data_IF_175520615233
#
_entry.id   IF_175520615233
#
_cell.length_a   1.000
_cell.length_b   1.000
_cell.length_c   1.000
_cell.angle_alpha   90.00
_cell.angle_beta   90.00
_cell.angle_gamma   90.00
#
_symmetry.space_group_name_H-M   'P 1'
#
loop_
_entity.id
_entity.type
_entity.pdbx_description
1 polymer ?
#
# COMPACT_ATOMS: atom_id res chain seq x y z
N UNK A 1 7.34 -3.00 25.60
CA UNK A 1 6.71 -2.01 24.52
C UNK A 1 7.47 -0.83 24.18
N UNK A 2 7.87 -1.40 22.69
CA UNK A 2 8.67 -0.05 22.05
C UNK A 2 7.27 0.31 21.99
N UNK A 3 7.27 2.00 21.54
CA UNK A 3 6.13 2.43 20.84
C UNK A 3 6.25 2.63 19.52
N UNK A 4 5.12 1.93 19.09
CA UNK A 4 5.26 1.92 17.42
C UNK A 4 5.06 3.22 16.62
N UNK A 5 5.58 4.37 17.41
CA UNK A 5 5.16 6.22 16.91
C UNK A 5 6.05 6.49 16.62
N UNK A 6 7.11 5.72 16.48
CA UNK A 6 8.68 6.53 16.12
C UNK A 6 8.68 7.25 14.31
N UNK A 7 8.11 6.21 13.84
CA UNK A 7 8.64 6.16 12.02
C UNK A 7 7.44 6.95 11.41
N UNK A 8 6.35 7.53 12.75
CA UNK A 8 5.22 8.00 11.56
C UNK A 8 5.47 9.68 11.38
N UNK A 9 6.61 10.01 12.06
CA UNK A 9 6.95 11.60 11.96
C UNK A 9 7.67 11.84 10.61
N UNK A 10 8.68 10.81 9.98
CA UNK A 10 9.75 11.31 8.83
C UNK A 10 9.17 11.76 7.26
N UNK A 11 7.97 12.28 7.27
CA UNK A 11 7.66 12.36 6.24
C UNK A 11 6.96 13.64 5.69
N UNK A 12 7.12 14.82 6.69
CA UNK A 12 6.16 15.81 7.01
C UNK A 12 7.14 16.57 5.64
N UNK A 13 7.96 16.78 5.60
CA UNK A 13 9.07 17.36 4.46
C UNK A 13 9.02 17.09 3.00
N UNK A 14 7.99 17.50 2.14
CA UNK A 14 8.09 18.11 0.97
C UNK A 14 7.44 19.45 0.89
N UNK A 15 8.11 20.53 0.89
CA UNK A 15 7.90 21.81 0.72
C UNK A 15 7.10 22.09 -0.47
N UNK A 16 5.59 22.73 -0.70
CA UNK A 16 4.84 23.30 -1.72
C UNK A 16 5.55 24.36 -2.44
N UNK A 17 6.13 23.08 -3.86
CA UNK A 17 6.88 24.09 -5.03
C UNK A 17 5.11 24.92 -5.55
N UNK A 18 4.66 25.92 -5.60
CA UNK A 18 4.09 26.76 -6.14
C UNK A 18 4.38 26.48 -7.90
N UNK A 19 4.13 25.60 -8.29
CA UNK A 19 3.72 26.05 -9.79
C UNK A 19 2.92 26.90 -10.59
N UNK A 20 3.16 28.26 -10.69
CA UNK A 20 1.90 28.92 -11.41
C UNK A 20 1.60 28.56 -12.49
N UNK A 21 0.67 27.96 -13.11
CA UNK A 21 -0.31 27.24 -13.94
C UNK A 21 -0.56 28.55 -15.52
N UNK A 22 0.32 28.38 -16.33
CA UNK A 22 0.33 28.99 -17.08
C UNK A 22 -0.11 28.05 -18.61
N UNK A 23 -1.22 27.93 -18.92
CA UNK A 23 -1.81 27.54 -20.01
C UNK A 23 -1.12 26.47 -20.81
N UNK A 24 -1.70 25.06 -20.99
CA UNK A 24 -1.98 24.44 -22.11
C UNK A 24 -3.20 23.04 -21.56
N UNK A 25 -4.55 23.00 -21.84
CA UNK A 25 -4.96 22.04 -21.86
C UNK A 25 -4.89 21.07 -20.26
N UNK A 26 -5.01 21.99 -19.38
CA UNK A 26 -5.40 21.46 -18.01
C UNK A 26 -6.48 20.50 -17.68
N UNK A 27 -6.15 19.40 -18.30
CA UNK A 27 -6.68 17.84 -17.17
C UNK A 27 -6.69 17.93 -16.01
N UNK A 28 -7.58 18.22 -15.45
CA UNK A 28 -7.88 18.65 -13.64
C UNK A 28 -7.51 17.25 -13.20
N UNK A 29 -6.41 17.73 -12.25
CA UNK A 29 -5.45 15.78 -11.62
C UNK A 29 -7.17 15.32 -11.05
N UNK A 30 -7.12 14.14 -10.33
CA UNK A 30 -7.94 13.19 -9.78
C UNK A 30 -7.47 13.86 -8.58
N UNK A 31 -8.94 14.02 -7.42
CA UNK A 31 -9.20 14.52 -6.44
C UNK A 31 -8.18 13.58 -5.31
N UNK A 32 -8.37 12.43 -5.73
CA UNK A 32 -7.83 11.11 -5.04
C UNK A 32 -6.74 10.46 -5.75
N UNK A 33 -6.19 9.51 -4.80
CA UNK A 33 -5.30 8.59 -5.68
C UNK A 33 -6.29 7.43 -5.92
N UNK A 34 -7.31 7.05 -5.54
CA UNK A 34 -7.97 6.12 -5.77
C UNK A 34 -8.98 6.29 -7.01
N UNK A 35 -9.29 7.39 -7.46
CA UNK A 35 -9.58 8.01 -8.98
C UNK A 35 -8.73 7.84 -9.80
N UNK A 36 -7.68 8.51 -9.57
CA UNK A 36 -6.24 8.69 -10.46
C UNK A 36 -6.00 7.15 -11.10
N UNK A 37 -5.70 5.87 -10.35
CA UNK A 37 -5.60 4.78 -10.35
C UNK A 37 -6.48 4.10 -10.76
N UNK A 38 -7.84 4.65 -11.51
CA UNK A 38 -8.93 4.11 -11.90
C UNK A 38 -10.08 3.05 -10.92
N UNK A 39 -10.10 3.71 -9.16
CA UNK A 39 -10.93 3.28 -8.91
C UNK A 39 -10.41 1.54 -7.98
N UNK A 40 -11.37 1.38 -7.60
CA UNK A 40 -11.18 -0.40 -7.23
C UNK A 40 -11.16 -1.48 -8.26
N UNK A 41 -11.66 -0.98 -9.37
CA UNK A 41 -11.65 -1.99 -10.46
C UNK A 41 -9.74 -1.70 -10.97
N UNK A 42 -9.53 -0.68 -10.84
CA UNK A 42 -8.11 -0.44 -11.35
C UNK A 42 -6.99 -1.11 -10.39
N UNK A 43 -7.79 -1.02 -8.83
CA UNK A 43 -6.86 -1.32 -8.01
C UNK A 43 -6.76 -3.40 -8.34
N UNK A 44 -8.08 -4.13 -8.24
CA UNK A 44 -8.61 -4.68 -8.54
C UNK A 44 -7.00 -5.52 -9.93
N UNK A 45 -6.88 -5.09 -10.63
CA UNK A 45 -6.21 -5.03 -12.12
C UNK A 45 -4.68 -5.14 -11.20
N UNK A 46 -4.71 -3.86 -10.40
CA UNK A 46 -2.73 -3.95 -10.15
C UNK A 46 -3.02 -5.28 -8.54
N UNK A 47 -3.43 -5.48 -7.99
CA UNK A 47 -3.52 -6.84 -7.42
C UNK A 47 -3.19 -7.83 -7.72
N UNK A 48 -4.72 -7.89 -8.57
CA UNK A 48 -4.22 -9.51 -10.05
C UNK A 48 -3.26 -9.82 -10.51
N UNK A 49 -2.35 -8.92 -11.03
CA UNK A 49 -0.76 -8.62 -11.70
C UNK A 49 0.08 -8.85 -10.83
N UNK A 50 0.14 -8.27 -9.69
CA UNK A 50 0.73 -8.56 -8.42
C UNK A 50 0.98 -10.07 -8.16
N UNK A 51 0.01 -10.58 -7.43
CA UNK A 51 -0.24 -12.00 -7.31
C UNK A 51 0.48 -12.77 -8.26
N UNK A 52 -0.23 -12.37 -9.20
CA UNK A 52 0.24 -13.69 -10.27
C UNK A 52 2.12 -13.79 -10.35
N UNK A 53 2.39 -12.40 -10.27
CA UNK A 53 4.21 -12.56 -9.74
C UNK A 53 4.34 -13.04 -8.62
N UNK A 54 4.03 -12.21 -7.52
CA UNK A 54 4.09 -13.39 -6.41
C UNK A 54 4.40 -14.99 -6.31
N UNK A 55 3.30 -15.24 -6.75
CA UNK A 55 2.56 -16.58 -6.38
C UNK A 55 3.44 -17.91 -7.48
N UNK A 56 4.02 -16.96 -8.61
CA UNK A 56 5.47 -17.29 -9.29
C UNK A 56 6.84 -17.11 -9.01
N UNK A 57 7.05 -16.37 -7.88
CA UNK A 57 8.50 -16.20 -7.19
C UNK A 57 8.95 -16.95 -6.56
N UNK A 58 9.93 -17.83 -6.68
CA UNK A 58 10.82 -19.10 -5.79
C UNK A 58 10.98 -18.25 -4.46
N UNK A 59 11.14 -17.12 -4.00
CA UNK A 59 11.54 -16.76 -3.15
C UNK A 59 10.14 -15.90 -2.47
N UNK A 60 9.28 -15.34 -3.04
CA UNK A 60 7.61 -14.94 -2.13
C UNK A 60 6.72 -16.56 -2.00
N UNK A 61 7.32 -17.21 -3.28
CA UNK A 61 5.93 -18.23 -3.17
C UNK A 61 5.92 -18.87 -1.78
N UNK A 62 6.66 -19.43 -1.30
CA UNK A 62 6.62 -19.56 0.17
C UNK A 62 6.27 -19.08 1.55
N UNK A 63 5.89 -17.57 1.19
CA UNK A 63 5.66 -16.77 2.36
C UNK A 63 3.95 -16.77 1.91
N UNK A 64 3.59 -17.13 1.26
CA UNK A 64 1.93 -17.60 0.35
C UNK A 64 1.41 -18.62 0.60
N UNK A 65 1.90 -19.39 0.78
CA UNK A 65 1.99 -20.48 1.36
C UNK A 65 0.28 -20.86 1.26
N UNK A 66 -0.32 -20.00 2.50
CA UNK A 66 -1.46 -19.69 2.62
C UNK A 66 -2.48 -19.19 2.13
N UNK A 67 -2.23 -18.42 1.01
CA UNK A 67 -2.85 -17.90 0.23
C UNK A 67 -4.04 -18.17 -0.21
N UNK A 68 -5.36 -17.19 -0.65
CA UNK A 68 -6.49 -17.71 -1.29
C UNK A 68 -6.64 -16.54 -1.83
N UNK A 69 -7.56 -17.01 -2.63
CA UNK A 69 -8.02 -15.29 -3.98
C UNK A 69 -8.80 -14.34 -3.34
N UNK A 70 -9.12 -14.56 -2.24
CA UNK A 70 -9.88 -13.66 -1.32
C UNK A 70 -9.29 -12.72 -1.21
N UNK A 71 -7.40 -12.69 -0.70
CA UNK A 71 -6.60 -11.94 -0.24
C UNK A 71 -6.66 -10.84 -1.34
N UNK A 72 -6.87 -11.59 -2.60
CA UNK A 72 -6.42 -10.61 -3.88
C UNK A 72 -7.79 -9.09 -3.58
N UNK A 73 -8.89 -9.53 -3.04
CA UNK A 73 -9.74 -8.70 -3.14
C UNK A 73 -9.93 -7.68 -2.06
N UNK A 74 -8.97 -8.12 -1.10
CA UNK A 74 -9.06 -7.44 0.53
C UNK A 74 -7.79 -6.61 0.68
N UNK A 75 -6.72 -7.09 -0.12
CA UNK A 75 -5.53 -5.81 -0.68
C UNK A 75 -6.44 -4.82 -1.97
N UNK A 76 -7.24 -5.23 -3.03
CA UNK A 76 -8.15 -3.87 -3.93
C UNK A 76 -8.56 -3.21 -3.08
N UNK A 77 -9.65 -3.76 -1.55
CA UNK A 77 -10.38 -2.76 -0.57
C UNK A 77 -9.42 -1.94 0.21
N UNK A 78 -8.50 -2.89 0.69
CA UNK A 78 -7.50 -2.02 1.10
C UNK A 78 -6.94 -0.42 0.53
N UNK A 79 -6.39 -0.88 -0.23
CA UNK A 79 -6.01 0.40 -1.36
C UNK A 79 -6.78 1.19 -1.42
N UNK A 80 -8.07 0.82 -1.48
CA UNK A 80 -9.22 1.75 -2.08
C UNK A 80 -9.41 2.49 -1.05
N UNK A 81 -9.34 2.32 -0.17
CA UNK A 81 -9.53 2.90 1.61
C UNK A 81 -8.41 4.01 1.55
N UNK A 82 -7.14 3.23 1.56
CA UNK A 82 -5.85 4.02 1.92
C UNK A 82 -5.95 5.30 0.92
N UNK A 83 -6.24 4.95 -0.60
CA UNK A 83 -5.80 5.96 -1.75
C UNK A 83 -7.20 7.15 -1.76
N UNK A 84 -8.04 7.25 -0.69
CA UNK A 84 -8.90 7.97 -0.77
C UNK A 84 -10.78 7.55 -1.11
N UNK A 85 -10.48 6.53 -1.46
CA UNK A 85 -11.98 5.64 -1.81
C UNK A 85 -12.65 5.49 -0.46
N UNK A 86 -13.33 4.26 -0.63
CA UNK A 86 -14.60 4.07 0.04
C UNK A 86 -13.79 3.20 1.50
N UNK A 87 -14.16 3.12 2.71
CA UNK A 87 -13.94 2.97 3.78
C UNK A 87 -14.17 1.24 4.22
N UNK A 88 -14.54 0.16 3.32
CA UNK A 88 -14.83 -1.06 3.28
C UNK A 88 -13.95 -1.83 3.61
N UNK A 89 -12.80 -1.79 3.63
CA UNK A 89 -11.67 -2.35 4.52
C UNK A 89 -11.81 -2.37 6.08
N UNK A 90 -11.80 -0.97 6.62
CA UNK A 90 -12.17 -0.62 7.83
C UNK A 90 -13.75 -1.32 8.10
N UNK A 91 -15.00 -1.29 7.48
CA UNK A 91 -16.13 -1.48 7.62
C UNK A 91 -16.59 -2.90 7.99
N UNK A 92 -15.53 -3.64 6.74
CA UNK A 92 -15.70 -5.20 6.63
C UNK A 92 -14.75 -6.68 6.98
N UNK A 93 -13.36 -5.62 7.48
CA UNK A 93 -12.57 -6.18 7.71
C UNK A 93 -11.15 -5.98 8.89
N UNK A 94 -12.35 -4.80 9.58
CA UNK A 94 -11.84 -4.47 10.64
C UNK A 94 -10.44 -3.74 10.54
N UNK A 95 -10.13 -2.59 9.54
CA UNK A 95 -9.10 -1.37 9.38
C UNK A 95 -7.71 -1.92 9.84
N UNK A 96 -7.07 -0.87 10.25
CA UNK A 96 -5.37 -1.14 10.54
C UNK A 96 -4.81 -1.86 11.43
N UNK A 97 -5.97 -2.22 12.40
CA UNK A 97 -5.70 -3.23 13.44
C UNK A 97 -5.64 -4.90 12.92
N UNK A 98 -6.72 -5.23 12.24
CA UNK A 98 -6.62 -6.41 10.92
C UNK A 98 -5.36 -6.66 10.24
N UNK A 99 -5.10 -5.56 9.43
CA UNK A 99 -3.65 -5.61 8.54
C UNK A 99 -2.57 -6.35 9.05
N UNK A 100 -2.29 -5.03 10.50
CA UNK A 100 -0.83 -4.87 10.84
C UNK A 100 -1.07 -6.73 12.01
N UNK A 101 -2.36 -7.27 12.05
CA UNK A 101 -2.24 -8.55 13.01
C UNK A 101 -2.02 -9.80 11.63
N UNK A 102 -2.21 -9.47 10.36
CA UNK A 102 -2.18 -10.68 9.39
C UNK A 102 -0.71 -10.70 8.82
N UNK A 103 0.16 -10.01 9.20
CA UNK A 103 1.75 -9.78 9.00
C UNK A 103 2.17 -10.35 10.57
N UNK A 104 1.51 -10.77 11.22
CA UNK A 104 2.55 -11.15 12.43
C UNK A 104 2.57 -12.64 12.24
N UNK A 105 3.90 -13.05 12.93
CA UNK A 105 4.93 -14.15 12.70
C UNK A 105 4.98 -14.90 11.09
N UNK A 106 5.15 -13.51 10.34
CA UNK A 106 5.36 -14.48 9.08
C UNK A 106 7.49 -14.05 8.73
N UNK A 107 8.11 -13.27 9.94
CA UNK A 107 9.00 -13.14 9.89
C UNK A 107 9.71 -12.78 8.58
N UNK A 108 9.26 -11.57 7.73
CA UNK A 108 9.63 -11.36 6.48
C UNK A 108 11.05 -10.69 6.42
N UNK A 109 11.94 -11.58 5.69
CA UNK A 109 13.06 -10.69 5.82
C UNK A 109 13.48 -9.33 4.86
N UNK A 110 14.44 -8.53 4.31
CA UNK A 110 14.93 -7.57 3.80
C UNK A 110 14.94 -7.93 2.39
N UNK A 111 15.47 -9.26 2.45
CA UNK A 111 15.42 -9.91 0.73
C UNK A 111 14.02 -9.84 0.31
N UNK A 112 12.85 -10.34 0.78
CA UNK A 112 11.71 -10.67 0.52
C UNK A 112 11.10 -9.56 0.25
N UNK A 113 11.26 -7.87 1.39
CA UNK A 113 11.02 -6.87 1.22
C UNK A 113 10.86 -6.23 -0.07
N UNK A 114 12.38 -6.36 -0.61
CA UNK A 114 13.08 -5.83 -1.97
C UNK A 114 12.24 -6.44 -3.14
N UNK A 115 12.19 -7.68 -3.34
CA UNK A 115 11.79 -8.40 -4.10
C UNK A 115 10.29 -8.63 -4.24
N UNK A 116 9.46 -8.15 -3.20
CA UNK A 116 8.27 -8.02 -2.84
C UNK A 116 8.03 -6.10 -3.97
N UNK A 117 8.80 -5.20 -3.74
CA UNK A 117 9.01 -4.43 -4.33
C UNK A 117 8.90 -4.09 -5.27
N UNK A 118 9.84 -4.93 -5.80
CA UNK A 118 10.62 -4.81 -7.44
C UNK A 118 9.06 -5.40 -7.83
N UNK A 119 8.24 -6.72 -7.93
CA UNK A 119 7.46 -6.90 -8.71
C UNK A 119 6.09 -6.42 -8.44
N UNK A 120 6.02 -5.50 -7.60
CA UNK A 120 4.78 -4.43 -7.38
C UNK A 120 4.64 -3.12 -8.09
N UNK A 121 6.16 -3.27 -8.18
CA UNK A 121 6.93 -1.57 -9.35
C UNK A 121 6.27 -2.19 -10.72
N UNK A 122 6.49 -3.52 -10.98
CA UNK A 122 6.41 -4.10 -12.62
C UNK A 122 4.77 -4.08 -12.40
N UNK A 123 4.57 -4.60 -11.37
CA UNK A 123 2.39 -4.45 -11.86
C UNK A 123 1.98 -3.12 -11.72
N UNK A 124 2.43 -2.23 -11.10
CA UNK A 124 2.25 -0.42 -11.20
C UNK A 124 2.18 -0.01 -12.98
N UNK A 125 3.85 -0.87 -13.17
CA UNK A 125 4.12 -0.01 -14.47
C UNK A 125 3.40 -0.29 -15.25
N UNK A 126 2.92 -1.49 -15.05
CA UNK A 126 1.74 -2.93 -16.43
C UNK A 126 0.22 -2.11 -16.37
N UNK A 127 0.01 -2.22 -15.05
CA UNK A 127 -1.62 -1.82 -14.86
C UNK A 127 -2.21 -0.37 -14.42
N UNK A 128 -0.95 0.26 -14.07
CA UNK A 128 -1.14 2.06 -14.18
C UNK A 128 -1.28 2.89 -15.30
N UNK A 129 -1.72 3.87 -15.11
CA UNK A 129 -1.58 5.05 -16.29
C UNK A 129 -0.21 5.39 -16.58
N UNK A 130 0.39 5.78 -17.63
CA UNK A 130 1.29 6.42 -17.93
C UNK A 130 1.83 8.03 -17.37
N UNK A 131 1.30 7.79 -16.11
CA UNK A 131 1.72 9.37 -15.29
C UNK A 131 2.82 8.83 -14.06
N UNK A 132 3.44 9.36 -14.39
CA UNK A 132 5.36 9.49 -13.51
C UNK A 132 4.49 9.90 -11.94
N UNK A 133 4.23 11.00 -11.90
CA UNK A 133 3.78 11.02 -10.68
C UNK A 133 2.74 10.29 -10.28
N UNK A 134 2.31 9.94 -10.92
CA UNK A 134 1.12 8.86 -10.12
C UNK A 134 1.50 7.76 -9.67
N UNK A 135 2.31 7.17 -10.48
CA UNK A 135 3.35 5.65 -10.28
C UNK A 135 4.28 5.80 -9.22
N UNK A 136 4.79 6.99 -9.00
CA UNK A 136 6.07 7.34 -7.78
C UNK A 136 5.11 7.74 -6.55
N UNK A 137 4.34 8.22 -6.14
CA UNK A 137 3.19 8.14 -5.55
C UNK A 137 2.65 6.67 -4.74
N UNK A 138 2.24 6.07 -5.80
CA UNK A 138 2.37 4.80 -5.46
C UNK A 138 2.91 3.63 -4.37
N UNK A 139 4.13 3.97 -5.72
CA UNK A 139 5.25 2.85 -4.93
C UNK A 139 5.73 3.96 -3.68
N UNK A 140 6.12 5.05 -3.60
CA UNK A 140 6.02 5.60 -2.26
C UNK A 140 5.23 4.99 -0.96
N UNK A 141 4.09 5.19 -1.15
CA UNK A 141 3.11 4.03 0.06
C UNK A 141 3.55 2.67 0.31
N UNK A 142 4.10 1.90 -1.13
CA UNK A 142 4.34 0.92 -0.70
C UNK A 142 5.50 0.54 -0.20
N UNK A 143 6.47 1.37 -0.16
CA UNK A 143 7.72 1.35 0.48
C UNK A 143 7.94 1.67 1.61
N UNK A 144 6.41 2.49 1.92
CA UNK A 144 6.21 2.43 3.56
C UNK A 144 6.20 1.75 3.93
N UNK A 145 4.56 1.18 3.61
CA UNK A 145 3.84 0.71 4.25
C UNK A 145 4.49 -0.89 4.39
N UNK A 146 5.52 -1.65 3.23
CA UNK A 146 6.30 -2.88 3.66
C UNK A 146 7.59 -2.70 4.60
N UNK A 147 7.76 -1.51 4.98
CA UNK A 147 8.55 -1.12 6.36
C UNK A 147 7.76 -1.52 7.36
N UNK A 148 6.72 -1.22 7.68
CA UNK A 148 5.91 -1.46 9.16
C UNK A 148 5.58 -2.94 8.48
N UNK A 149 5.35 -3.53 7.83
CA UNK A 149 4.70 -4.99 7.43
C UNK A 149 6.21 -5.78 8.11
N UNK A 150 7.26 -5.45 7.41
CA UNK A 150 8.40 -6.20 8.06
C UNK A 150 8.51 -6.15 9.30
N UNK A 151 8.39 -4.65 9.81
CA UNK A 151 8.85 -4.76 11.53
C UNK A 151 7.79 -5.55 12.37
N UNK A 152 6.58 -5.10 11.94
CA UNK A 152 5.32 -6.39 12.76
C UNK A 152 5.44 -7.61 12.65
N UNK A 153 6.20 -8.10 11.27
CA UNK A 153 6.07 -9.56 10.86
C UNK A 153 7.22 -10.39 11.81
N UNK A 154 8.10 -9.59 12.51
CA UNK A 154 9.05 -10.30 13.56
C UNK A 154 8.47 -10.55 14.93
N UNK A 155 7.28 -9.77 15.13
CA UNK A 155 6.56 -10.27 16.42
C UNK A 155 5.97 -11.45 16.30
N UNK A 156 6.01 -12.29 17.03
CA UNK A 156 4.84 -13.66 17.07
C UNK A 156 2.90 -13.52 16.87
N UNK A 157 2.70 -14.25 16.51
CA UNK A 157 1.18 -14.81 15.79
C UNK A 157 0.53 -14.27 17.74
N UNK A 158 -0.53 -13.59 17.40
CA UNK A 158 -1.40 -13.22 18.56
C UNK A 158 0.03 -12.07 19.74
N UNK A 159 0.26 -11.42 19.44
CA UNK A 159 1.02 -10.27 20.29
C UNK A 159 -0.13 -8.88 19.75
N UNK A 160 -0.25 -8.28 21.24
CA UNK A 160 -0.75 -7.04 21.37
C UNK A 160 -0.23 -5.81 20.88
N UNK A 161 -0.38 -5.82 19.80
CA UNK A 161 -0.34 -4.26 18.97
C UNK A 161 -0.73 -2.90 19.75
N UNK A 162 -1.66 -3.07 20.75
CA UNK A 162 -2.23 -2.05 21.30
C UNK A 162 -3.27 -1.35 20.48
N UNK A 163 -3.59 -0.38 20.34
CA UNK A 163 -4.08 0.91 19.03
C UNK A 163 -3.22 1.38 18.55
N UNK A 164 -3.19 0.76 16.91
CA UNK A 164 -2.17 1.50 15.88
C UNK A 164 -3.10 2.62 15.47
N UNK A 165 -4.22 3.29 16.09
CA UNK A 165 -4.34 4.57 15.47
C UNK A 165 -6.18 4.00 13.80
N UNK A 166 -6.62 5.22 13.38
CA UNK A 166 -7.15 4.70 12.21
C UNK A 166 -6.28 4.15 11.00
N UNK A 167 -7.36 3.43 9.90
CA UNK A 167 -6.39 3.41 8.78
C UNK A 167 -5.95 4.66 8.35
N UNK A 168 -5.10 4.42 7.51
CA UNK A 168 -4.15 5.91 7.28
C UNK A 168 -4.68 5.79 6.11
N UNK A 169 -4.05 7.34 5.49
CA UNK A 169 -4.84 8.09 3.72
C UNK A 169 -3.56 8.12 3.21
N UNK A 170 -3.57 7.84 2.17
CA UNK A 170 -2.55 8.34 1.20
C UNK A 170 -2.55 9.26 -0.13
N UNK A 171 -2.43 10.85 0.02
CA UNK A 171 -3.00 11.52 -0.95
C UNK A 171 -1.94 11.87 -2.04
N UNK A 172 -2.07 12.55 -2.75
CA UNK A 172 -1.03 13.17 -3.13
C UNK A 172 0.58 14.16 -2.55
N UNK A 173 0.50 14.44 -1.47
CA UNK A 173 0.90 14.96 -0.92
C UNK A 173 1.98 13.95 0.32
N UNK A 174 1.49 12.58 0.21
CA UNK A 174 2.02 11.42 1.05
C UNK A 174 0.84 11.47 2.18
N UNK A 175 1.58 10.81 3.72
CA UNK A 175 0.58 10.71 4.45
C UNK A 175 -0.60 11.61 4.87
N UNK A 176 -1.63 11.68 5.16
CA UNK A 176 -2.40 12.28 5.15
C UNK A 176 -3.54 12.31 6.55
#
# INVERSE_FOLDING_TARGET
MRPFIGDIEEMKHYERTDVVSGGRGDAVRAETLAEAVGGIEGLRRLSNSFYDGVLSDPLLAPVFADFSRTHIEHVAVWLDEIFGGATRYTDDLGGHQALLKSHLGMAITEEQRLRWMELMSEAVAKELPDDEVLRRRVIEYFDWGTRIARDVSADPVGTDLGDPGPTPRWGWDGLV
#
